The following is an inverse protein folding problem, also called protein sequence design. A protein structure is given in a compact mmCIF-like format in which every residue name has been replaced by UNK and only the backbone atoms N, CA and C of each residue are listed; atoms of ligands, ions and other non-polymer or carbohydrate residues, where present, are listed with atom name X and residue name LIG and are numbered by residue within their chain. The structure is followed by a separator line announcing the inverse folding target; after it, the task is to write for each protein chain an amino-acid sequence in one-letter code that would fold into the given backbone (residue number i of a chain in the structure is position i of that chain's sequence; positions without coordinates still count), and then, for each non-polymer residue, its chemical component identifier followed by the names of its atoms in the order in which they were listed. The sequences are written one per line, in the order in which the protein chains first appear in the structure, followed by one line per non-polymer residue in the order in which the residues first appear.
data_IF_216280565324
#
_entry.id   IF_216280565324
#
_cell.length_a   1.000
_cell.length_b   1.000
_cell.length_c   1.000
_cell.angle_alpha   90.00
_cell.angle_beta   90.00
_cell.angle_gamma   90.00
#
_symmetry.space_group_name_H-M   'P 1'
#
loop_
_entity.id
_entity.type
_entity.pdbx_description
1 polymer ?
#
# COMPACT_ATOMS: atom_id res chain seq x y z
N UNK A 1 -26.74 -28.69 10.52
CA UNK A 1 -25.93 -27.35 9.40
C UNK A 1 -24.83 -27.44 10.29
N UNK A 2 -23.11 -28.44 10.15
CA UNK A 2 -22.34 -28.23 11.25
C UNK A 2 -21.36 -27.08 11.83
N UNK A 3 -21.86 -26.62 12.80
CA UNK A 3 -20.58 -25.76 13.68
C UNK A 3 -19.70 -26.38 13.70
N UNK A 4 -18.33 -26.32 12.80
CA UNK A 4 -17.12 -26.44 12.95
C UNK A 4 -16.68 -25.76 14.08
N UNK A 5 -15.80 -26.35 14.96
CA UNK A 5 -14.75 -26.15 15.94
C UNK A 5 -14.31 -24.83 15.59
N UNK A 6 -14.04 -23.81 16.46
CA UNK A 6 -13.06 -22.51 15.70
C UNK A 6 -11.08 -23.06 15.47
N UNK A 7 -11.09 -24.50 16.24
CA UNK A 7 -9.93 -24.95 15.84
C UNK A 7 -9.84 -25.78 14.49
N UNK A 8 -10.80 -26.17 13.95
CA UNK A 8 -11.45 -26.75 12.90
C UNK A 8 -11.36 -26.00 11.67
N UNK A 9 -11.60 -24.84 12.33
CA UNK A 9 -11.36 -23.59 10.82
C UNK A 9 -9.92 -22.92 10.55
N UNK A 10 -9.46 -22.90 11.90
CA UNK A 10 -7.73 -22.43 11.93
C UNK A 10 -7.01 -23.46 11.02
N UNK A 11 -7.34 -25.12 11.56
CA UNK A 11 -6.44 -26.07 10.51
C UNK A 11 -7.07 -26.21 9.04
N UNK A 12 -8.25 -25.57 8.98
CA UNK A 12 -8.25 -25.51 7.28
C UNK A 12 -7.85 -24.00 6.62
N UNK A 13 -7.77 -23.45 7.23
CA UNK A 13 -7.13 -21.86 6.90
C UNK A 13 -5.72 -21.95 6.87
N UNK A 14 -5.04 -22.96 7.99
CA UNK A 14 -3.75 -22.97 8.07
C UNK A 14 -3.35 -24.44 7.06
N UNK A 15 -4.15 -25.29 6.37
CA UNK A 15 -3.51 -26.00 5.35
C UNK A 15 -4.08 -25.57 3.85
N UNK A 16 -5.33 -24.68 4.18
CA UNK A 16 -5.16 -23.79 2.34
C UNK A 16 -3.92 -23.08 2.26
N UNK A 17 -3.89 -22.41 3.47
CA UNK A 17 -2.17 -21.25 3.08
C UNK A 17 -0.99 -22.65 2.81
N UNK A 18 -0.96 -23.46 3.63
CA UNK A 18 0.18 -24.28 3.33
C UNK A 18 0.08 -24.98 1.26
N UNK A 19 -0.92 -25.22 1.26
CA UNK A 19 -1.53 -25.57 0.00
C UNK A 19 -1.41 -24.28 -1.14
N UNK A 20 -1.68 -23.54 -1.14
CA UNK A 20 -1.34 -22.78 -2.01
C UNK A 20 -0.18 -21.72 -1.89
N UNK A 21 0.92 -22.25 -0.86
CA UNK A 21 2.52 -21.42 -0.70
C UNK A 21 3.24 -22.54 -1.66
N UNK A 22 2.51 -24.02 -1.57
CA UNK A 22 3.58 -25.49 -1.99
C UNK A 22 2.79 -25.37 -3.60
N UNK A 23 1.44 -24.81 -4.14
CA UNK A 23 0.98 -24.65 -5.00
C UNK A 23 1.65 -23.44 -6.12
N UNK A 24 1.95 -22.53 -5.63
CA UNK A 24 2.95 -21.51 -6.10
C UNK A 24 4.51 -21.54 -5.68
N UNK A 25 4.79 -22.40 -5.32
CA UNK A 25 6.19 -23.06 -5.34
C UNK A 25 6.45 -24.03 -6.36
N UNK A 26 5.64 -24.92 -6.80
CA UNK A 26 5.28 -25.87 -7.89
C UNK A 26 4.93 -25.04 -9.51
N UNK A 27 4.48 -23.73 -9.31
CA UNK A 27 4.31 -23.15 -10.43
C UNK A 27 5.67 -22.29 -10.59
N UNK A 28 6.30 -21.46 -9.87
CA UNK A 28 7.35 -20.89 -9.52
C UNK A 28 8.43 -22.08 -10.35
N UNK A 29 8.64 -22.80 -9.98
CA UNK A 29 9.70 -24.18 -10.07
C UNK A 29 9.40 -24.72 -12.02
N UNK A 30 7.95 -25.10 -12.48
CA UNK A 30 7.84 -24.87 -13.20
C UNK A 30 7.49 -24.06 -14.96
N UNK A 31 8.12 -22.91 -14.33
CA UNK A 31 8.35 -21.35 -15.10
C UNK A 31 9.71 -21.79 -16.09
N UNK A 32 10.87 -22.21 -15.04
CA UNK A 32 12.18 -21.94 -15.62
C UNK A 32 12.03 -23.79 -16.08
N UNK A 33 11.99 -23.75 -17.58
CA UNK A 33 12.16 -25.48 -17.98
C UNK A 33 13.30 -25.27 -19.19
N UNK A 34 13.15 -24.42 -20.01
CA UNK A 34 13.51 -24.63 -21.14
C UNK A 34 14.70 -23.35 -21.41
N UNK A 35 16.09 -23.97 -22.02
CA UNK A 35 17.36 -23.29 -22.27
C UNK A 35 17.21 -22.58 -23.30
N UNK A 36 17.53 -21.45 -23.30
CA UNK A 36 17.48 -20.43 -24.44
C UNK A 36 18.80 -20.00 -24.40
N UNK A 37 19.28 -19.14 -25.57
CA UNK A 37 20.02 -18.54 -25.87
C UNK A 37 19.85 -17.24 -26.17
N UNK A 38 20.38 -15.61 -25.84
CA UNK A 38 20.04 -14.60 -26.42
C UNK A 38 20.65 -14.30 -27.42
N UNK A 39 20.86 -13.56 -28.55
CA UNK A 39 19.30 -12.94 -28.49
C UNK A 39 18.12 -13.95 -29.19
N UNK A 40 17.24 -14.31 -28.53
CA UNK A 40 15.94 -15.20 -28.98
C UNK A 40 15.14 -14.82 -29.69
N UNK A 41 14.19 -15.53 -30.09
CA UNK A 41 13.02 -14.92 -31.39
C UNK A 41 11.77 -15.37 -30.17
N UNK A 42 10.71 -14.52 -30.50
CA UNK A 42 9.12 -14.52 -29.95
C UNK A 42 8.84 -15.87 -30.02
N UNK A 43 8.94 -16.79 -31.23
CA UNK A 43 8.58 -17.82 -31.16
C UNK A 43 9.50 -19.21 -30.49
N UNK A 44 10.47 -19.20 -30.24
CA UNK A 44 11.64 -20.02 -29.40
C UNK A 44 10.83 -19.45 -28.01
N UNK A 45 10.85 -18.27 -27.51
CA UNK A 45 10.20 -17.93 -26.39
C UNK A 45 8.76 -18.66 -25.91
N UNK A 46 7.75 -18.31 -26.76
CA UNK A 46 6.26 -19.16 -26.89
C UNK A 46 7.04 -20.79 -26.49
N UNK A 47 7.54 -21.37 -27.55
CA UNK A 47 7.74 -22.42 -27.15
C UNK A 47 8.33 -23.08 -25.95
N UNK A 48 9.41 -22.54 -25.64
CA UNK A 48 9.75 -22.29 -23.76
C UNK A 48 8.89 -22.50 -22.89
N UNK A 49 7.56 -21.71 -23.06
CA UNK A 49 7.00 -21.39 -22.01
C UNK A 49 5.64 -22.47 -22.26
N UNK A 50 4.29 -22.98 -20.85
CA UNK A 50 3.37 -24.18 -20.81
C UNK A 50 2.18 -23.59 -21.76
N UNK A 51 1.00 -24.38 -22.20
CA UNK A 51 0.22 -24.09 -22.81
C UNK A 51 -0.59 -23.09 -21.56
N UNK A 52 -0.68 -23.56 -20.40
CA UNK A 52 -1.43 -22.73 -19.64
C UNK A 52 -0.92 -21.37 -19.56
N UNK A 53 0.52 -20.47 -19.93
CA UNK A 53 1.28 -19.16 -19.76
C UNK A 53 0.48 -18.90 -21.23
N UNK A 54 0.37 -19.85 -22.37
CA UNK A 54 -0.09 -19.18 -23.37
C UNK A 54 -1.61 -18.81 -23.35
N UNK A 55 -2.19 -19.38 -22.67
CA UNK A 55 -3.42 -19.33 -22.47
C UNK A 55 -3.87 -17.85 -21.64
N UNK A 56 -2.88 -17.96 -20.40
CA UNK A 56 -2.65 -16.41 -20.24
C UNK A 56 -3.04 -15.30 -20.72
N UNK A 57 -1.65 -15.31 -21.85
CA UNK A 57 -1.15 -14.20 -23.02
C UNK A 57 -2.70 -14.13 -23.19
N UNK A 58 -2.88 -15.21 -24.33
CA UNK A 58 -4.32 -14.98 -24.90
C UNK A 58 -5.53 -14.32 -24.07
N UNK A 59 -5.99 -15.01 -22.78
CA UNK A 59 -6.38 -14.19 -22.09
C UNK A 59 -6.43 -12.41 -22.26
N UNK A 60 -5.42 -12.40 -21.22
CA UNK A 60 -4.84 -10.90 -20.96
C UNK A 60 -5.28 -10.18 -22.49
N UNK A 61 -4.49 -10.46 -23.39
CA UNK A 61 -4.60 -9.30 -24.55
C UNK A 61 -5.98 -9.84 -25.54
N UNK A 62 -7.15 -10.90 -24.90
CA UNK A 62 -8.14 -10.54 -25.49
C UNK A 62 -8.19 -11.61 -26.77
N UNK A 63 -7.45 -12.48 -27.07
CA UNK A 63 -7.39 -13.02 -28.04
C UNK A 63 -8.36 -13.75 -28.88
N UNK A 64 -9.22 -13.48 -29.50
CA UNK A 64 -10.90 -14.78 -29.73
C UNK A 64 -9.62 -15.68 -31.21
N UNK A 65 -10.84 -16.53 -31.09
CA UNK A 65 -10.59 -18.04 -31.81
C UNK A 65 -9.17 -18.47 -31.77
N UNK A 66 -8.73 -18.63 -30.61
CA UNK A 66 -7.55 -19.30 -30.90
C UNK A 66 -7.71 -20.35 -29.53
N UNK A 67 -8.59 -20.58 -28.54
CA UNK A 67 -8.32 -21.51 -27.14
C UNK A 67 -8.06 -22.63 -27.57
N UNK A 68 -8.98 -23.41 -28.67
CA UNK A 68 -8.90 -24.46 -29.13
C UNK A 68 -7.74 -25.17 -30.09
N UNK A 69 -6.46 -24.53 -29.87
CA UNK A 69 -5.31 -24.72 -30.53
C UNK A 69 -4.70 -25.76 -29.63
N UNK A 70 -3.97 -26.34 -30.83
CA UNK A 70 -2.38 -27.16 -29.84
C UNK A 70 -1.24 -26.51 -29.51
N UNK A 71 -0.14 -26.68 -28.64
CA UNK A 71 0.58 -25.87 -28.52
C UNK A 71 1.15 -24.95 -29.45
N UNK A 72 2.08 -26.25 -30.80
CA UNK A 72 2.28 -25.57 -32.06
C UNK A 72 1.45 -24.45 -32.45
N UNK A 73 0.46 -24.81 -33.11
CA UNK A 73 -0.96 -23.76 -33.62
C UNK A 73 -0.84 -22.43 -32.88
N UNK A 74 -1.06 -22.38 -31.37
CA UNK A 74 -0.98 -21.26 -30.61
C UNK A 74 0.28 -21.20 -30.48
N UNK A 75 1.55 -20.94 -30.91
CA UNK A 75 2.81 -20.90 -30.29
C UNK A 75 2.64 -19.46 -31.69
N UNK A 76 2.05 -20.45 -32.78
CA UNK A 76 2.06 -19.56 -34.21
C UNK A 76 1.29 -18.64 -34.32
N UNK A 77 -0.05 -18.81 -33.77
CA UNK A 77 -1.10 -17.14 -33.69
C UNK A 77 -0.31 -16.27 -32.68
N UNK A 78 0.38 -17.12 -31.66
CA UNK A 78 0.69 -16.13 -31.29
C UNK A 78 1.54 -15.22 -31.30
N UNK A 79 2.45 -15.45 -32.04
CA UNK A 79 3.89 -15.30 -32.80
C UNK A 79 3.21 -13.57 -33.76
N UNK A 80 2.18 -14.35 -34.13
CA UNK A 80 1.73 -13.23 -35.25
C UNK A 80 0.87 -12.17 -34.73
N UNK A 81 0.13 -12.35 -33.57
CA UNK A 81 -1.02 -11.40 -32.78
C UNK A 81 -0.11 -10.50 -31.45
N UNK A 82 0.88 -10.97 -30.73
CA UNK A 82 1.66 -10.49 -29.42
C UNK A 82 2.10 -8.92 -29.88
N UNK A 83 3.11 -8.85 -30.81
CA UNK A 83 3.00 -7.88 -31.58
C UNK A 83 2.39 -6.77 -32.07
N UNK A 84 1.36 -7.48 -32.52
CA UNK A 84 0.30 -5.87 -32.63
C UNK A 84 -0.51 -5.51 -31.52
N UNK A 85 -0.50 -6.56 -30.50
CA UNK A 85 -1.59 -5.86 -29.26
C UNK A 85 -0.31 -5.20 -28.65
N UNK A 86 1.07 -5.01 -28.51
CA UNK A 86 2.00 -4.36 -27.74
C UNK A 86 1.77 -2.94 -27.68
N UNK A 87 1.39 -2.42 -28.47
CA UNK A 87 1.43 -0.57 -28.51
C UNK A 87 0.06 -0.78 -27.46
N UNK A 88 -1.05 -1.05 -28.01
CA UNK A 88 -2.29 -1.35 -26.41
C UNK A 88 -1.89 -1.47 -25.28
N UNK A 89 -0.57 -2.56 -25.24
CA UNK A 89 -0.50 -3.13 -23.81
C UNK A 89 0.55 -2.00 -22.89
N UNK A 90 1.61 -1.35 -24.16
CA UNK A 90 2.33 0.22 -23.27
C UNK A 90 2.19 0.86 -22.65
N UNK A 91 0.53 1.27 -23.42
CA UNK A 91 -0.40 2.38 -22.50
C UNK A 91 -0.72 2.21 -21.00
N UNK A 92 -0.57 0.30 -20.99
CA UNK A 92 -1.42 0.36 -19.91
C UNK A 92 -0.12 0.04 -18.38
N UNK A 93 0.46 0.08 -18.71
CA UNK A 93 2.14 -0.16 -17.67
C UNK A 93 2.07 1.28 -16.63
N UNK A 94 2.59 0.84 -15.71
CA UNK A 94 2.80 1.63 -14.96
C UNK A 94 4.29 2.10 -14.85
N UNK A 95 5.11 3.13 -14.57
CA UNK A 95 6.71 3.77 -15.12
C UNK A 95 7.55 2.96 -14.82
N UNK A 96 6.88 2.10 -13.05
CA UNK A 96 7.28 0.79 -12.84
C UNK A 96 7.99 -0.49 -13.61
N UNK A 97 7.13 -0.74 -14.34
CA UNK A 97 7.24 -2.13 -15.42
C UNK A 97 7.68 -1.14 -16.10
N UNK A 98 7.39 0.05 -16.51
CA UNK A 98 8.44 0.72 -17.92
C UNK A 98 9.57 1.21 -17.78
N UNK A 99 10.24 0.97 -16.65
CA UNK A 99 11.85 1.08 -16.71
C UNK A 99 12.16 -0.05 -16.50
N UNK A 100 11.27 -1.21 -15.70
CA UNK A 100 12.05 -2.57 -15.73
C UNK A 100 12.05 -3.20 -17.21
N UNK A 101 10.59 -2.91 -17.89
CA UNK A 101 11.21 -3.45 -19.59
C UNK A 101 12.57 -2.57 -20.15
N UNK A 102 12.98 -1.27 -19.64
CA UNK A 102 13.88 -0.16 -20.51
C UNK A 102 14.95 -1.25 -20.05
N UNK A 103 15.29 -1.33 -18.65
CA UNK A 103 16.36 -1.97 -18.17
C UNK A 103 16.39 -3.86 -18.92
N UNK A 104 15.44 -4.24 -18.96
CA UNK A 104 15.79 -5.66 -19.65
C UNK A 104 15.62 -5.36 -21.11
N UNK A 105 15.32 -4.36 -22.16
CA UNK A 105 15.72 -4.12 -23.43
C UNK A 105 17.10 -3.89 -23.94
N UNK A 106 17.70 -3.32 -22.62
CA UNK A 106 18.86 -3.18 -23.06
C UNK A 106 19.96 -4.19 -22.92
N UNK A 107 20.33 -5.49 -22.19
CA UNK A 107 20.92 -6.00 -22.51
C UNK A 107 20.12 -7.24 -23.29
N UNK A 108 18.33 -6.98 -23.59
CA UNK A 108 17.53 -7.99 -23.91
C UNK A 108 17.28 -9.15 -23.15
N UNK A 109 17.79 -9.00 -21.58
CA UNK A 109 17.51 -10.07 -21.05
C UNK A 109 17.91 -9.67 -19.24
N UNK A 110 17.34 -10.03 -18.08
CA UNK A 110 17.55 -9.83 -16.96
C UNK A 110 17.99 -11.00 -16.05
N UNK A 111 18.48 -11.51 -14.83
CA UNK A 111 18.25 -12.54 -13.86
C UNK A 111 17.28 -11.97 -13.27
N UNK A 112 16.60 -13.44 -13.10
CA UNK A 112 15.39 -13.46 -12.25
C UNK A 112 14.68 -12.88 -11.21
N UNK A 113 16.10 -13.16 -10.25
CA UNK A 113 16.10 -12.52 -9.06
C UNK A 113 15.97 -10.85 -8.86
N UNK A 114 16.22 -10.19 -10.03
CA UNK A 114 16.15 -8.43 -9.92
C UNK A 114 14.80 -8.24 -10.62
N UNK A 115 14.13 -9.13 -10.58
CA UNK A 115 12.52 -8.82 -11.03
C UNK A 115 11.05 -9.61 -9.93
N UNK A 116 10.51 -8.89 -9.21
CA UNK A 116 9.39 -9.05 -8.06
C UNK A 116 8.76 -10.18 -9.51
N UNK A 117 8.51 -11.77 -8.77
CA UNK A 117 7.35 -12.80 -9.42
C UNK A 117 6.32 -12.49 -10.10
N UNK A 118 5.45 -11.38 -9.13
CA UNK A 118 4.09 -11.11 -9.58
C UNK A 118 4.11 -10.13 -11.09
N UNK A 119 5.07 -9.48 -10.71
CA UNK A 119 5.44 -8.19 -11.94
C UNK A 119 5.99 -8.70 -13.14
N UNK A 120 6.98 -9.66 -12.74
CA UNK A 120 7.31 -10.85 -14.43
C UNK A 120 6.01 -11.20 -14.97
N UNK A 121 5.44 -12.16 -13.89
CA UNK A 121 4.05 -12.52 -14.34
C UNK A 121 3.32 -11.61 -14.74
N UNK A 122 2.59 -10.53 -14.74
CA UNK A 122 1.92 -9.72 -15.76
C UNK A 122 2.50 -9.30 -16.73
N UNK A 123 3.78 -9.02 -16.79
CA UNK A 123 4.66 -8.90 -18.06
C UNK A 123 4.77 -9.58 -18.95
N UNK A 124 4.52 -11.04 -18.61
CA UNK A 124 4.84 -12.44 -18.96
C UNK A 124 3.20 -12.20 -19.85
N UNK A 125 2.02 -11.99 -19.21
CA UNK A 125 0.96 -12.32 -19.76
C UNK A 125 0.28 -10.93 -21.02
N UNK A 126 0.99 -10.23 -20.57
CA UNK A 126 0.97 -9.09 -21.53
C UNK A 126 1.89 -9.11 -22.92
N UNK A 127 2.30 -10.58 -22.80
CA UNK A 127 3.41 -10.51 -23.40
C UNK A 127 4.97 -10.31 -24.12
N UNK A 128 5.46 -8.93 -23.43
CA UNK A 128 6.49 -8.30 -23.16
C UNK A 128 8.12 -9.21 -22.51
N UNK A 129 8.26 -9.90 -21.85
CA UNK A 129 9.25 -10.92 -21.21
C UNK A 129 8.69 -12.37 -20.94
N UNK A 130 9.78 -13.25 -21.14
CA UNK A 130 9.88 -14.73 -21.00
C UNK A 130 10.88 -15.08 -20.17
N UNK A 131 10.17 -16.00 -19.39
CA UNK A 131 10.92 -16.56 -18.59
C UNK A 131 11.90 -17.77 -19.61
N UNK A 132 13.17 -17.93 -18.76
CA UNK A 132 14.40 -19.08 -19.84
C UNK A 132 15.18 -19.45 -18.69
N UNK A 133 16.15 -20.58 -19.54
CA UNK A 133 17.64 -20.92 -18.43
C UNK A 133 18.66 -20.68 -19.45
N UNK A 134 19.51 -19.68 -19.20
CA UNK A 134 20.54 -19.65 -20.08
C UNK A 134 22.24 -19.65 -18.79
N UNK A 135 22.89 -20.73 -19.16
CA UNK A 135 24.06 -21.52 -18.77
C UNK A 135 23.61 -21.42 -17.06
N UNK A 136 22.52 -22.46 -16.93
CA UNK A 136 21.82 -23.01 -15.26
C UNK A 136 21.04 -21.59 -14.79
N UNK A 137 21.08 -20.15 -15.27
CA UNK A 137 20.81 -19.13 -14.53
C UNK A 137 19.41 -19.32 -14.74
N UNK A 138 18.85 -18.45 -14.07
CA UNK A 138 17.07 -18.08 -14.59
C UNK A 138 17.17 -17.01 -15.01
N UNK A 139 16.83 -16.87 -16.15
CA UNK A 139 16.56 -15.11 -16.80
C UNK A 139 15.59 -14.90 -17.64
N UNK A 140 15.05 -13.46 -17.33
CA UNK A 140 13.84 -13.22 -17.61
C UNK A 140 14.19 -12.25 -19.08
N UNK A 141 13.58 -12.76 -20.35
CA UNK A 141 14.14 -12.11 -21.24
C UNK A 141 13.44 -11.70 -22.45
N UNK A 142 13.42 -10.53 -23.46
CA UNK A 142 12.63 -10.22 -23.85
C UNK A 142 13.19 -9.92 -25.43
N UNK A 143 12.04 -11.12 -26.22
CA UNK A 143 12.16 -12.02 -27.87
C UNK A 143 12.36 -10.54 -28.79
N UNK A 144 13.35 -10.65 -29.46
CA UNK A 144 13.85 -9.43 -30.61
C UNK A 144 12.78 -8.70 -31.43
N UNK A 145 11.35 -9.70 -31.71
CA UNK A 145 9.92 -8.65 -32.19
C UNK A 145 9.50 -8.57 -31.47
N UNK A 146 9.33 -9.14 -29.88
CA UNK A 146 9.26 -7.57 -28.98
C UNK A 146 10.00 -6.19 -29.06
N UNK A 147 11.22 -6.62 -28.45
CA UNK A 147 11.98 -5.35 -28.67
C UNK A 147 11.64 -4.51 -29.77
N UNK A 148 11.86 -4.96 -30.54
CA UNK A 148 11.80 -3.84 -31.92
C UNK A 148 10.03 -3.53 -31.97
N UNK A 149 9.18 -3.65 -31.18
CA UNK A 149 7.99 -3.29 -31.85
C UNK A 149 7.98 -2.33 -30.13
N UNK A 150 8.62 -2.96 -28.81
CA UNK A 150 9.07 -1.89 -27.74
C UNK A 150 9.85 -0.42 -27.88
N UNK A 151 11.19 -0.42 -28.41
CA UNK A 151 11.80 0.74 -28.97
C UNK A 151 11.19 1.69 -29.93
N UNK A 152 10.28 0.79 -30.93
CA UNK A 152 9.67 1.93 -31.72
C UNK A 152 8.54 2.64 -31.05
N UNK A 153 7.84 1.89 -29.76
CA UNK A 153 6.75 2.63 -29.01
C UNK A 153 7.11 3.19 -27.86
N UNK A 154 8.21 2.90 -27.33
CA UNK A 154 8.90 4.04 -26.15
C UNK A 154 9.06 5.19 -26.01
N UNK A 155 8.59 6.25 -26.89
CA UNK A 155 8.36 7.52 -26.88
C UNK A 155 8.25 8.59 -26.04
N UNK A 156 9.39 9.33 -26.19
CA UNK A 156 9.16 10.09 -24.75
C UNK A 156 7.73 10.65 -24.74
N UNK A 157 6.95 10.72 -25.16
CA UNK A 157 5.48 11.07 -25.46
C UNK A 157 4.78 9.88 -24.53
N UNK A 158 4.82 8.50 -24.85
CA UNK A 158 4.62 7.89 -23.53
C UNK A 158 5.07 7.83 -22.10
N UNK A 159 6.56 7.93 -22.51
CA UNK A 159 6.83 8.03 -20.69
C UNK A 159 6.45 8.80 -19.83
N UNK A 160 6.52 10.37 -21.00
CA UNK A 160 5.82 11.44 -20.07
C UNK A 160 4.24 11.26 -19.25
N UNK A 161 3.77 10.65 -20.53
CA UNK A 161 2.18 10.23 -19.81
C UNK A 161 2.10 9.09 -18.85
N UNK A 162 2.95 8.44 -18.53
CA UNK A 162 3.09 7.42 -17.66
C UNK A 162 3.84 8.23 -16.68
N UNK A 163 4.68 8.82 -16.53
CA UNK A 163 4.76 9.84 -15.40
C UNK A 163 4.00 10.02 -14.55
N UNK A 164 3.04 11.14 -15.57
CA UNK A 164 2.24 11.69 -15.47
C UNK A 164 0.61 11.07 -14.54
N UNK A 165 0.66 9.78 -15.13
CA UNK A 165 -0.21 8.91 -14.42
C UNK A 165 0.02 8.06 -13.14
N UNK A 166 1.49 8.06 -12.73
CA UNK A 166 2.04 7.58 -11.90
C UNK A 166 1.72 8.24 -10.62
N UNK A 167 2.09 10.15 -10.51
CA UNK A 167 1.96 10.91 -10.36
C UNK A 167 0.65 10.89 -9.92
N UNK A 168 -0.44 10.61 -10.50
CA UNK A 168 -2.27 10.97 -10.21
C UNK A 168 -2.08 9.60 -9.45
N UNK A 169 -1.33 8.42 -9.60
CA UNK A 169 -2.09 7.49 -8.62
C UNK A 169 -1.31 7.33 -7.27
N UNK A 170 0.04 7.99 -6.93
CA UNK A 170 0.71 8.24 -6.14
C UNK A 170 -0.10 9.45 -4.88
N UNK A 171 -0.65 10.58 -5.92
CA UNK A 171 -1.53 11.44 -5.32
C UNK A 171 -2.83 10.71 -4.35
N UNK A 172 -3.08 9.54 -5.48
CA UNK A 172 -4.76 9.49 -5.07
C UNK A 172 -4.68 8.48 -3.68
N UNK A 173 -3.31 7.98 -3.95
CA UNK A 173 -2.61 6.74 -2.69
C UNK A 173 -2.71 7.64 -1.17
N UNK A 174 -1.82 8.68 -1.70
CA UNK A 174 -1.42 9.66 -0.50
C UNK A 174 -2.63 10.28 0.03
N UNK A 175 -3.80 10.65 -0.54
CA UNK A 175 -4.69 10.95 -0.17
C UNK A 175 -5.50 10.07 1.10
N UNK A 176 -5.69 8.73 0.31
CA UNK A 176 -6.51 7.60 1.03
C UNK A 176 -5.44 7.38 2.19
N UNK A 177 -4.55 7.44 2.27
CA UNK A 177 -3.29 7.13 3.61
C UNK A 177 -3.58 8.08 4.64
N UNK A 178 -3.85 9.10 4.11
CA UNK A 178 -4.65 10.45 5.18
C UNK A 178 -5.85 10.49 5.43
N UNK A 179 -6.68 10.18 4.34
CA UNK A 179 -8.19 10.40 4.73
C UNK A 179 -8.88 9.37 4.99
N UNK A 180 -8.19 8.21 4.41
CA UNK A 180 -9.20 6.73 4.97
C UNK A 180 -9.93 6.70 3.65
N UNK A 181 -10.70 7.55 3.50
CA UNK A 181 -11.99 6.68 2.72
C UNK A 181 -12.28 8.39 1.75
N UNK A 182 -11.97 8.30 0.67
CA UNK A 182 -13.28 9.08 -0.09
C UNK A 182 -14.38 9.37 -1.20
N UNK A 183 -15.13 9.84 -1.34
CA UNK A 183 -16.44 9.64 -2.23
C UNK A 183 -15.55 9.78 -3.98
N UNK A 184 -15.49 8.75 -4.89
CA UNK A 184 -14.83 8.74 -6.12
C UNK A 184 -15.13 9.56 -6.76
N UNK A 185 -16.47 10.16 -6.71
CA UNK A 185 -16.70 11.11 -7.85
C UNK A 185 -16.39 12.39 -7.61
N UNK A 186 -15.55 12.67 -6.67
CA UNK A 186 -14.84 13.88 -5.92
C UNK A 186 -13.10 13.99 -6.34
N UNK A 187 -12.83 12.79 -6.43
CA UNK A 187 -11.35 12.27 -7.19
C UNK A 187 -10.81 13.10 -7.79
N UNK A 188 -11.33 13.43 -8.90
CA UNK A 188 -10.90 13.85 -10.40
C UNK A 188 -10.31 15.05 -10.15
N UNK A 189 -11.40 16.04 -9.17
CA UNK A 189 -11.48 17.21 -8.67
C UNK A 189 -10.44 17.42 -7.82
N UNK A 190 -9.78 16.49 -6.23
CA UNK A 190 -9.51 16.86 -5.60
C UNK A 190 -7.69 16.34 -6.15
N UNK A 191 -7.45 15.23 -7.17
CA UNK A 191 -6.39 15.42 -8.00
C UNK A 191 -5.80 16.56 -8.38
N UNK A 192 -6.74 17.07 -9.26
CA UNK A 192 -6.33 18.03 -10.31
C UNK A 192 -6.33 19.22 -9.64
N UNK A 193 -6.41 19.37 -8.12
CA UNK A 193 -6.01 20.82 -7.16
C UNK A 193 -4.70 20.76 -6.67
N UNK A 194 -3.78 19.59 -7.29
CA UNK A 194 -2.44 19.11 -6.82
C UNK A 194 -1.18 19.32 -8.62
N UNK A 195 -2.15 19.17 -9.74
CA UNK A 195 -1.27 19.22 -10.90
C UNK A 195 -2.04 20.36 -11.80
N UNK A 196 -0.97 21.28 -12.37
CA UNK A 196 -0.52 21.92 -13.35
C UNK A 196 -1.65 21.69 -14.46
N UNK A 197 -2.24 23.17 -14.88
CA UNK A 197 -3.31 22.90 -16.28
C UNK A 197 -2.53 21.70 -17.08
N UNK A 198 -1.53 21.68 -18.04
CA UNK A 198 -1.30 20.61 -18.86
C UNK A 198 -1.07 18.97 -18.15
N UNK A 199 -1.19 18.84 -17.06
CA UNK A 199 -0.94 17.66 -16.00
C UNK A 199 -2.12 17.11 -16.23
N UNK A 200 -3.85 17.70 -15.87
CA UNK A 200 -5.04 18.02 -15.87
C UNK A 200 -5.46 16.32 -16.12
N UNK A 201 -6.08 15.82 -15.35
CA UNK A 201 -7.04 14.29 -15.86
C UNK A 201 -8.62 14.72 -15.95
N UNK A 202 -9.00 13.97 -16.96
CA UNK A 202 -10.40 14.12 -17.10
C UNK A 202 -11.17 12.70 -16.03
N UNK A 203 -12.28 13.14 -15.70
CA UNK A 203 -12.48 11.80 -14.44
C UNK A 203 -12.62 10.44 -15.25
N UNK A 204 -13.06 10.25 -16.44
CA UNK A 204 -12.92 8.83 -17.52
C UNK A 204 -11.03 8.48 -17.50
N UNK A 205 -10.73 9.20 -17.39
CA UNK A 205 -9.05 8.16 -16.84
C UNK A 205 -8.56 8.27 -15.80
N UNK A 206 -9.17 9.34 -14.69
CA UNK A 206 -9.06 8.83 -13.73
C UNK A 206 -9.43 7.48 -13.01
N UNK A 207 -10.50 7.86 -13.14
CA UNK A 207 -11.24 5.91 -12.84
C UNK A 207 -10.45 4.90 -13.61
N UNK A 208 -10.06 4.99 -15.03
CA UNK A 208 -9.23 3.87 -15.55
C UNK A 208 -8.20 3.75 -14.64
N UNK A 209 -7.66 4.77 -14.16
CA UNK A 209 -6.32 4.76 -13.41
C UNK A 209 -6.39 4.30 -11.71
N UNK A 210 -7.65 4.68 -11.60
CA UNK A 210 -7.45 3.41 -10.08
C UNK A 210 -8.10 2.34 -9.59
N UNK A 211 -9.01 2.01 -11.55
CA UNK A 211 -9.29 0.52 -11.49
C UNK A 211 -8.05 -0.16 -11.80
N UNK A 212 -7.17 0.29 -12.76
CA UNK A 212 -5.65 0.04 -13.03
C UNK A 212 -4.92 -0.94 -11.49
N UNK A 213 -4.89 0.22 -10.72
CA UNK A 213 -3.93 0.15 -9.60
C UNK A 213 -4.81 -0.33 -8.59
N UNK A 214 -6.29 -0.94 -8.51
CA UNK A 214 -7.34 -2.13 -7.36
C UNK A 214 -6.69 -3.20 -7.97
N UNK A 215 -6.02 -3.44 -9.36
CA UNK A 215 -6.15 -4.79 -9.79
C UNK A 215 -4.41 -5.20 -9.80
N UNK A 216 -3.86 -4.71 -9.82
CA UNK A 216 -2.01 -4.87 -10.00
C UNK A 216 -1.44 -4.49 -8.82
N UNK A 217 -2.19 -3.63 -7.68
CA UNK A 217 -1.20 -3.41 -6.19
C UNK A 217 -2.27 -3.57 -5.16
N UNK A 218 -3.77 -3.30 -5.36
CA UNK A 218 -4.89 -3.90 -3.83
C UNK A 218 -4.78 -3.56 -2.88
N UNK A 219 -3.55 -2.15 -3.39
CA UNK A 219 -3.91 -1.01 -2.11
C UNK A 219 -5.11 0.08 -1.68
N UNK A 220 -6.03 -0.07 -2.69
CA UNK A 220 -7.19 0.28 -2.31
C UNK A 220 -8.60 0.01 -2.90
N UNK A 221 -9.75 -0.16 -2.42
CA UNK A 221 -11.09 -1.05 -2.15
C UNK A 221 -12.02 -0.05 -2.73
N UNK A 222 -12.92 -0.27 -3.67
CA UNK A 222 -14.08 0.17 -4.03
C UNK A 222 -15.46 -0.18 -3.58
N UNK A 223 -16.58 0.30 -2.57
CA UNK A 223 -17.88 -0.20 -2.37
C UNK A 223 -18.66 1.12 -2.98
N UNK A 224 -19.78 0.94 -3.97
CA UNK A 224 -20.48 2.22 -4.51
C UNK A 224 -19.60 3.09 -5.02
N UNK A 225 -19.86 4.64 -4.44
CA UNK A 225 -19.51 5.34 -4.42
C UNK A 225 -18.09 5.83 -3.77
N UNK A 226 -18.07 4.86 -2.49
CA UNK A 226 -16.38 5.34 -1.66
C UNK A 226 -15.26 4.24 -2.21
N UNK A 227 -14.47 4.95 -2.44
CA UNK A 227 -13.28 4.60 -2.61
C UNK A 227 -11.94 5.03 -1.06
N UNK A 228 -11.86 3.97 -1.09
CA UNK A 228 -11.12 3.93 0.29
C UNK A 228 -9.86 3.07 0.13
N UNK A 229 -8.83 3.32 1.32
CA UNK A 229 -7.69 2.56 1.64
C UNK A 229 -7.84 1.31 1.53
N UNK A 230 -6.89 0.39 1.40
CA UNK A 230 -7.20 -1.32 1.35
C UNK A 230 -7.12 -1.59 3.57
N UNK A 231 -6.62 -0.59 3.97
CA UNK A 231 -6.35 -0.97 5.55
C UNK A 231 -7.40 -0.70 6.26
N UNK A 232 -8.38 0.04 5.94
CA UNK A 232 -9.39 0.58 6.17
C UNK A 232 -10.67 -0.34 6.97
N UNK A 233 -10.95 -0.49 8.00
CA UNK A 233 -11.55 -1.83 8.68
C UNK A 233 -13.39 -1.45 8.25
N UNK A 234 -13.51 -0.09 8.50
CA UNK A 234 -15.00 -0.19 8.41
C UNK A 234 -14.95 1.25 7.21
N UNK A 235 -15.19 2.07 6.31
CA UNK A 235 -14.68 2.58 5.60
C UNK A 235 -16.05 3.10 5.06
N UNK A 236 -17.37 2.78 5.17
CA UNK A 236 -18.58 3.36 5.59
C UNK A 236 -18.94 4.52 7.18
N UNK A 237 -18.03 3.65 8.20
CA UNK A 237 -18.15 4.75 9.43
C UNK A 237 -17.57 5.99 9.21
N UNK A 238 -15.76 5.58 8.98
CA UNK A 238 -15.34 7.19 8.58
C UNK A 238 -16.17 8.01 7.77
N UNK A 239 -16.87 7.14 6.07
CA UNK A 239 -17.26 8.29 5.62
C UNK A 239 -18.41 8.73 6.32
N UNK A 240 -19.12 8.24 6.94
CA UNK A 240 -20.33 9.23 7.95
C UNK A 240 -19.83 9.68 8.97
N UNK A 241 -18.77 9.66 9.55
CA UNK A 241 -18.02 10.41 10.14
C UNK A 241 -17.63 12.01 9.82
N UNK A 242 -17.53 11.94 8.05
CA UNK A 242 -16.86 12.85 7.30
C UNK A 242 -18.00 13.60 7.31
N UNK A 243 -19.52 13.03 6.64
CA UNK A 243 -20.48 13.10 6.65
C UNK A 243 -21.13 14.60 8.22
N UNK A 244 -20.84 13.95 9.20
CA UNK A 244 -21.53 14.54 10.45
C UNK A 244 -20.31 16.10 10.64
N UNK A 245 -19.32 16.08 9.82
CA UNK A 245 -18.37 17.59 10.18
C UNK A 245 -17.98 17.96 8.41
N UNK A 246 -19.58 18.40 7.83
CA UNK A 246 -19.49 18.99 7.12
C UNK A 246 -18.28 20.38 6.72
N UNK A 247 -18.24 20.79 7.91
CA UNK A 247 -17.47 22.19 7.80
C UNK A 247 -15.96 21.93 7.97
N UNK A 248 -15.54 20.68 8.12
CA UNK A 248 -14.21 20.54 8.74
C UNK A 248 -13.57 20.06 7.25
N UNK A 249 -12.63 20.81 6.76
CA UNK A 249 -12.05 20.37 5.03
C UNK A 249 -11.81 19.41 5.46
N UNK A 250 -10.65 18.62 4.14
CA UNK A 250 -9.84 17.57 4.20
C UNK A 250 -8.26 18.69 4.79
N UNK A 251 -7.64 17.94 5.23
CA UNK A 251 -6.56 18.61 6.07
C UNK A 251 -5.21 18.96 4.65
N UNK A 252 -5.03 20.05 4.23
CA UNK A 252 -4.46 20.35 3.18
C UNK A 252 -3.02 20.35 2.69
N UNK A 253 -2.42 18.65 2.73
CA UNK A 253 -1.27 18.15 2.41
C UNK A 253 -0.79 19.12 1.44
N UNK A 254 0.72 19.31 1.43
CA UNK A 254 1.37 19.24 -0.17
C UNK A 254 1.18 18.06 -1.23
N UNK A 255 1.42 18.52 -2.23
CA UNK A 255 1.93 17.81 -3.54
C UNK A 255 3.09 16.32 -2.94
N UNK A 256 3.83 17.21 -2.15
CA UNK A 256 5.07 16.59 -2.24
C UNK A 256 4.72 15.24 -0.77
N UNK A 257 3.95 15.20 0.07
CA UNK A 257 3.61 14.44 1.19
C UNK A 257 2.56 13.68 1.15
N UNK A 258 1.35 13.66 -0.18
CA UNK A 258 0.70 13.22 -0.90
C UNK A 258 1.58 12.22 -1.89
N UNK A 259 2.74 12.35 -2.48
CA UNK A 259 3.35 12.06 -3.61
C UNK A 259 3.95 10.77 -2.63
N UNK A 260 4.92 10.95 -1.20
CA UNK A 260 5.69 10.27 -0.52
C UNK A 260 5.11 9.47 0.53
N UNK A 261 3.87 9.13 0.78
CA UNK A 261 2.96 8.67 1.50
C UNK A 261 2.12 7.54 0.52
N UNK A 262 1.81 7.99 -0.83
CA UNK A 262 1.52 6.78 -1.64
C UNK A 262 2.57 6.11 -2.08
N UNK A 263 3.95 6.48 -2.01
CA UNK A 263 5.07 5.69 -2.27
C UNK A 263 6.04 4.63 -1.69
N UNK A 264 5.82 5.07 -0.21
CA UNK A 264 6.27 4.31 1.02
C UNK A 264 4.98 3.79 1.67
N UNK A 265 3.78 3.99 1.35
CA UNK A 265 2.85 3.80 2.54
C UNK A 265 3.29 4.27 3.96
N UNK A 266 4.14 5.54 4.02
CA UNK A 266 4.41 5.96 5.47
C UNK A 266 4.23 7.27 5.47
N UNK A 267 3.42 7.88 6.65
CA UNK A 267 3.37 8.96 6.78
C UNK A 267 4.48 9.76 7.42
N UNK A 268 4.23 11.39 7.94
CA UNK A 268 5.29 11.46 8.56
C UNK A 268 4.94 11.66 10.30
N UNK A 269 6.30 10.96 10.40
CA UNK A 269 6.32 10.46 12.03
C UNK A 269 6.04 11.93 12.48
N UNK A 270 5.35 11.46 13.76
CA UNK A 270 4.70 12.67 14.65
C UNK A 270 5.82 12.67 16.28
N UNK A 271 6.22 13.98 16.40
CA UNK A 271 6.43 14.06 18.08
C UNK A 271 6.47 12.88 19.04
N UNK A 272 5.08 12.88 18.74
CA UNK A 272 4.47 11.68 19.99
C UNK A 272 4.80 10.64 19.63
N UNK A 273 4.67 10.00 18.66
CA UNK A 273 5.24 8.74 18.32
C UNK A 273 6.78 8.28 18.48
N UNK A 274 7.49 9.15 18.13
CA UNK A 274 9.09 9.16 18.76
C UNK A 274 8.97 9.16 20.00
N UNK A 275 8.48 10.08 21.02
CA UNK A 275 8.23 9.78 22.46
C UNK A 275 8.02 8.70 22.89
N UNK A 276 6.78 8.04 22.14
CA UNK A 276 6.24 6.60 22.56
C UNK A 276 7.27 5.32 22.35
N UNK A 277 7.90 5.19 21.29
CA UNK A 277 8.66 4.81 20.94
C UNK A 277 9.79 4.47 22.13
N UNK A 278 10.47 5.65 22.22
CA UNK A 278 11.55 6.06 23.58
C UNK A 278 11.15 5.52 24.68
N UNK A 279 9.77 6.00 24.90
CA UNK A 279 9.12 5.28 26.20
C UNK A 279 8.97 3.67 26.36
N UNK A 280 9.10 3.13 25.13
CA UNK A 280 8.80 1.34 25.05
C UNK A 280 10.42 1.20 25.24
N UNK A 281 11.09 1.40 24.54
CA UNK A 281 13.11 1.34 24.53
C UNK A 281 13.72 1.08 25.60
N UNK A 282 13.24 2.38 26.80
CA UNK A 282 13.86 2.38 27.79
C UNK A 282 13.01 2.26 28.65
N UNK A 283 11.66 1.84 28.84
CA UNK A 283 10.49 1.33 30.32
C UNK A 283 10.41 0.01 29.88
N UNK A 284 10.84 -0.85 28.81
CA UNK A 284 10.21 -2.37 28.37
C UNK A 284 11.45 -2.55 27.80
N UNK A 285 12.76 -1.95 27.24
CA UNK A 285 13.56 -2.43 27.04
C UNK A 285 13.78 -3.57 25.62
N UNK A 286 12.60 -3.17 24.65
CA UNK A 286 12.37 -3.82 23.45
C UNK A 286 13.70 -2.88 22.57
N UNK A 287 14.13 -3.59 21.45
CA UNK A 287 14.81 -3.03 20.51
C UNK A 287 13.75 -2.40 19.53
N UNK A 288 14.84 -1.83 18.26
CA UNK A 288 14.53 -1.12 17.38
C UNK A 288 13.00 -1.64 16.28
N UNK A 289 13.22 -2.50 16.33
CA UNK A 289 11.90 -3.40 15.81
C UNK A 289 10.79 -3.63 16.18
N UNK A 290 11.03 -4.14 17.18
CA UNK A 290 9.81 -4.46 18.46
C UNK A 290 8.98 -3.19 18.70
N UNK A 291 10.07 -2.09 18.94
CA UNK A 291 9.14 -1.01 19.20
C UNK A 291 8.85 0.08 18.17
N UNK A 292 8.81 0.01 16.94
CA UNK A 292 8.26 0.28 15.92
C UNK A 292 7.28 -0.27 15.80
N UNK A 293 6.83 -1.76 15.72
CA UNK A 293 5.69 -3.22 15.31
C UNK A 293 4.71 -2.74 16.48
N UNK A 294 5.26 -1.81 17.72
CA UNK A 294 4.04 -1.29 19.06
C UNK A 294 3.77 -0.15 18.23
N UNK A 295 4.35 1.27 17.96
CA UNK A 295 3.73 2.39 17.39
C UNK A 295 2.88 2.52 16.57
N UNK A 296 3.38 1.63 15.47
CA UNK A 296 2.76 0.93 14.40
C UNK A 296 1.20 0.31 14.69
N UNK A 297 0.91 -0.18 15.38
CA UNK A 297 -0.10 -1.03 15.55
C UNK A 297 -0.80 -0.26 16.29
N UNK A 298 -0.55 0.46 17.40
CA UNK A 298 -1.59 1.48 17.97
C UNK A 298 -1.58 2.96 16.75
N UNK A 299 -0.97 3.44 16.43
CA UNK A 299 -1.49 4.09 15.34
C UNK A 299 -2.56 3.91 14.41
N UNK A 300 -2.37 2.39 13.58
CA UNK A 300 -3.57 1.89 13.22
C UNK A 300 -4.60 2.02 14.18
N UNK A 301 -4.79 1.06 14.96
CA UNK A 301 -5.81 1.49 16.09
C UNK A 301 -6.62 3.09 16.00
N UNK A 302 -5.54 3.77 16.56
CA UNK A 302 -5.82 5.23 16.41
C UNK A 302 -6.84 5.83 15.03
N UNK A 303 -6.23 5.17 13.85
CA UNK A 303 -6.90 5.46 12.53
C UNK A 303 -8.20 4.71 12.22
N UNK A 304 -8.65 3.80 12.90
CA UNK A 304 -9.78 2.99 13.24
C UNK A 304 -10.87 3.20 13.98
N UNK A 305 -10.57 4.32 14.90
CA UNK A 305 -11.19 4.95 16.18
C UNK A 305 -11.34 3.82 17.44
N UNK A 306 -10.62 3.15 17.31
CA UNK A 306 -10.35 2.40 18.36
C UNK A 306 -10.54 3.05 19.93
N UNK A 307 -11.46 2.62 20.67
CA UNK A 307 -11.48 3.25 21.92
C UNK A 307 -9.98 2.97 22.91
N UNK A 308 -9.73 3.87 23.71
CA UNK A 308 -8.48 4.08 24.50
C UNK A 308 -8.49 2.79 25.34
N UNK A 309 -9.61 2.13 26.01
CA UNK A 309 -9.13 1.30 26.76
C UNK A 309 -9.27 -0.25 25.76
N UNK A 310 -9.85 0.04 24.73
CA UNK A 310 -9.05 -1.25 24.18
C UNK A 310 -8.08 -1.20 23.71
N UNK A 311 -7.18 -0.02 23.55
CA UNK A 311 -6.00 -0.13 23.17
C UNK A 311 -5.06 -0.66 24.07
N UNK A 312 -5.53 0.19 25.32
CA UNK A 312 -4.61 -0.05 26.86
C UNK A 312 -4.92 -1.74 26.36
N UNK A 313 -5.75 -2.73 26.53
CA UNK A 313 -6.30 -4.05 26.32
C UNK A 313 -5.13 -4.92 25.51
N UNK A 314 -5.76 -4.35 24.31
CA UNK A 314 -4.50 -5.00 23.39
C UNK A 314 -3.02 -4.40 23.67
N UNK A 315 -2.79 -3.33 23.86
CA UNK A 315 -1.19 -3.12 24.46
C UNK A 315 -0.37 -4.14 25.53
N UNK A 316 -1.35 -4.52 26.49
CA UNK A 316 -1.56 -5.55 27.74
C UNK A 316 -0.71 -6.66 26.28
N UNK A 317 -0.75 -7.30 25.57
CA UNK A 317 -0.82 -8.28 24.96
C UNK A 317 0.68 -8.22 24.06
N UNK A 318 0.75 -7.06 23.94
CA UNK A 318 2.72 -6.69 23.44
C UNK A 318 3.40 -6.50 25.13
N UNK A 319 3.40 -5.30 26.19
CA UNK A 319 3.81 -5.60 27.30
C UNK A 319 3.21 -5.30 28.45
N UNK A 320 3.61 -5.95 29.19
CA UNK A 320 3.01 -6.04 30.80
C UNK A 320 2.65 -4.94 31.50
N UNK A 321 1.57 -4.24 32.25
CA UNK A 321 0.95 -3.57 33.26
C UNK A 321 1.09 -3.83 34.31
N UNK A 322 1.71 -4.12 34.62
CA UNK A 322 2.14 -4.68 36.60
C UNK A 322 1.80 -3.61 37.39
N UNK A 323 1.32 -2.51 37.27
CA UNK A 323 0.75 -1.49 38.14
C UNK A 323 -0.01 -0.60 38.27
N UNK A 324 -0.88 0.08 38.28
CA UNK A 324 -1.81 1.90 38.31
C UNK A 324 -0.61 2.67 38.15
N UNK A 325 0.84 2.94 38.52
CA UNK A 325 1.47 3.76 38.47
C UNK A 325 1.89 3.90 36.60
N UNK A 326 2.48 2.09 36.08
CA UNK A 326 2.81 2.41 35.13
C UNK A 326 1.51 2.01 33.77
N UNK A 327 0.48 2.01 34.53
CA UNK A 327 -0.97 2.18 33.47
C UNK A 327 -1.20 3.48 33.53
N UNK A 328 -1.24 4.40 34.04
CA UNK A 328 -1.01 5.67 34.13
C UNK A 328 -0.19 6.20 33.07
N UNK A 329 1.34 5.99 33.11
CA UNK A 329 2.73 6.52 32.18
C UNK A 329 1.67 5.70 30.87
N UNK A 330 1.67 4.47 30.29
CA UNK A 330 1.37 3.93 29.14
C UNK A 330 -0.06 5.14 29.06
N UNK A 331 -0.92 5.04 29.51
CA UNK A 331 -2.22 6.04 29.15
C UNK A 331 -1.87 7.45 28.95
N UNK A 332 -0.84 8.14 29.64
CA UNK A 332 -0.87 9.27 28.86
C UNK A 332 0.19 9.26 27.70
N UNK A 333 1.03 8.23 27.38
CA UNK A 333 1.73 8.31 26.30
C UNK A 333 0.80 8.03 24.47
N UNK A 334 -0.36 6.65 24.95
CA UNK A 334 -1.39 6.78 24.14
C UNK A 334 -2.40 8.06 24.03
N UNK A 335 -2.57 9.11 24.91
CA UNK A 335 -3.19 9.62 24.78
C UNK A 335 -2.63 11.08 23.97
N UNK A 336 -1.17 10.68 24.33
CA UNK A 336 -0.18 11.61 23.51
C UNK A 336 -0.08 11.29 22.06
N UNK A 337 0.24 10.58 21.91
CA UNK A 337 -0.07 9.48 20.78
C UNK A 337 -1.60 9.84 19.48
N UNK A 338 -2.41 9.33 20.46
CA UNK A 338 -3.86 9.98 19.64
C UNK A 338 -4.17 11.35 19.05
N UNK A 339 -3.18 11.95 20.02
CA UNK A 339 -4.03 13.44 20.10
C UNK A 339 -3.15 14.03 18.41
N UNK A 340 -2.12 13.68 18.32
CA UNK A 340 -0.85 14.11 17.28
C UNK A 340 -1.08 13.20 16.38
N UNK A 341 -1.69 11.82 16.17
CA UNK A 341 -1.13 10.83 14.78
C UNK A 341 -2.88 11.94 14.20
N UNK A 342 -2.90 11.64 13.13
CA UNK A 342 -3.77 11.59 11.87
C UNK A 342 -4.61 10.97 11.62
N UNK A 343 -5.51 11.26 11.76
CA UNK A 343 -7.24 10.68 11.52
C UNK A 343 -7.87 10.34 10.75
N UNK A 344 -8.17 9.19 9.91
CA UNK A 344 -9.38 9.39 9.52
C UNK A 344 -10.63 9.76 9.02
N UNK A 345 -10.68 9.66 10.33
CA UNK A 345 -12.42 10.36 10.91
C UNK A 345 -12.21 11.65 10.84
N UNK A 346 -11.24 12.38 11.00
CA UNK A 346 -10.96 13.80 10.90
C UNK A 346 -10.52 13.74 9.19
N UNK A 347 -10.73 13.76 8.60
CA UNK A 347 -9.93 13.79 7.23
C UNK A 347 -8.66 14.22 7.23
N UNK A 348 -8.17 13.64 8.24
CA UNK A 348 -6.24 13.63 7.87
C UNK A 348 -5.65 14.75 8.95
N UNK A 349 -6.63 15.59 9.31
CA UNK A 349 -6.37 16.20 10.81
C UNK A 349 -5.88 15.53 12.31
N UNK A 350 -5.26 15.47 12.30
CA UNK A 350 -5.18 15.37 14.50
C UNK A 350 -6.42 15.53 14.68
N UNK A 351 -6.53 15.01 16.30
CA UNK A 351 -7.29 15.75 17.17
C UNK A 351 -6.69 17.54 17.62
N UNK A 352 -5.70 17.66 17.95
CA UNK A 352 -5.22 18.86 18.41
C UNK A 352 -5.78 19.78 17.39
N UNK A 353 -5.43 19.33 15.69
CA UNK A 353 -5.60 20.22 14.76
C UNK A 353 -7.36 20.58 14.64
N UNK A 354 -8.08 20.01 14.44
CA UNK A 354 -9.54 19.73 14.35
C UNK A 354 -10.10 21.05 15.95
N UNK A 355 -9.31 20.28 17.14
CA UNK A 355 -10.09 20.93 18.28
C UNK A 355 -9.43 22.86 18.14
N UNK A 356 -8.12 23.18 17.70
CA UNK A 356 -8.07 24.65 17.60
C UNK A 356 -8.79 25.00 16.20
N UNK A 357 -9.62 24.53 15.51
CA UNK A 357 -10.30 24.38 14.83
C UNK A 357 -11.87 24.73 15.23
N UNK A 358 -12.44 24.51 15.90
CA UNK A 358 -13.75 23.77 16.58
C UNK A 358 -14.61 22.94 16.39
N UNK A 359 -13.82 22.36 15.76
CA UNK A 359 -14.47 20.88 15.48
C UNK A 359 -14.54 19.48 15.56
N UNK A 360 -13.79 19.45 16.94
CA UNK A 360 -13.63 18.14 17.77
C UNK A 360 -14.78 17.50 17.91
N UNK A 361 -14.88 16.50 17.30
CA UNK A 361 -16.19 15.36 17.81
C UNK A 361 -15.46 13.70 17.66
N UNK A 362 -14.50 13.42 17.36
CA UNK A 362 -13.57 11.95 17.89
C UNK A 362 -13.96 11.45 19.76
N UNK A 363 -13.13 10.75 19.57
CA UNK A 363 -12.61 10.30 20.95
C UNK A 363 -11.69 11.24 20.87
N UNK A 364 -11.83 12.37 21.57
CA UNK A 364 -11.01 13.50 22.16
C UNK A 364 -11.25 13.06 23.82
N UNK A 365 -9.83 12.46 23.63
CA UNK A 365 -9.88 12.45 25.38
C UNK A 365 -9.60 14.08 25.58
N UNK A 366 -9.93 14.91 26.03
CA UNK A 366 -9.75 16.45 26.77
C UNK A 366 -8.49 16.07 27.82
N UNK A 367 -7.47 16.96 27.05
CA UNK A 367 -6.42 17.34 28.07
C UNK A 367 -6.90 18.04 28.98
N UNK A 368 -7.13 17.08 30.47
CA UNK A 368 -7.31 18.14 31.76
C UNK A 368 -6.03 19.50 31.16
N UNK A 369 -6.22 20.45 30.73
CA UNK A 369 -5.59 21.29 30.94
C UNK A 369 -5.06 21.06 33.07
N UNK A 370 -4.19 20.86 33.22
CA UNK A 370 -3.53 20.52 34.53
C UNK A 370 -3.42 21.81 35.19
N UNK A 371 -3.91 21.82 35.84
CA UNK A 371 -4.06 22.60 36.88
C UNK A 371 -2.58 22.84 37.07
N UNK A 372 -1.94 23.94 36.64
CA UNK A 372 -0.81 24.75 36.82
C UNK A 372 -0.40 24.50 38.34
N UNK A 373 0.09 23.05 38.98
CA UNK A 373 0.48 23.33 40.30
C UNK A 373 1.24 24.80 41.04
N UNK A 374 -0.02 25.05 41.89
CA UNK A 374 0.69 26.39 42.68
C UNK A 374 1.93 26.16 43.29
N UNK A 375 3.26 27.08 43.03
CA UNK A 375 4.37 26.83 44.01
C UNK A 375 4.55 26.39 45.15
N UNK A 376 2.89 26.80 46.06
CA UNK A 376 3.12 26.34 47.37
C UNK A 376 1.72 25.54 47.46
N UNK A 377 0.93 24.84 46.71
CA UNK A 377 0.13 23.39 46.35
C UNK A 377 0.96 22.73 47.23
N UNK A 378 0.73 21.52 47.54
CA UNK A 378 1.15 19.98 47.72
C UNK A 378 1.57 19.62 46.99
N UNK A 379 2.94 18.79 46.68
CA UNK A 379 3.56 18.33 45.57
C UNK A 379 2.91 16.85 45.17
N UNK A 380 2.56 17.28 43.83
CA UNK A 380 1.87 16.07 43.25
C UNK A 380 3.23 14.78 43.66
N UNK A 381 4.02 14.95 44.09
CA UNK A 381 5.28 14.00 43.92
C UNK A 381 4.80 13.21 45.19
N UNK A 382 3.41 13.06 46.02
CA UNK A 382 3.31 12.38 47.30
C UNK A 382 4.21 13.16 48.33
N UNK A 383 4.70 13.51 48.27
CA UNK A 383 6.22 14.21 49.55
C UNK A 383 6.09 14.81 50.60
N UNK A 384 4.48 15.02 50.52
CA UNK A 384 3.95 16.06 51.55
C UNK A 384 4.68 17.75 51.61
N UNK A 385 5.67 17.65 50.29
CA UNK A 385 6.21 19.02 50.68
C UNK A 385 5.20 19.81 49.63
N UNK A 386 5.68 21.47 50.00
CA UNK A 386 5.12 22.53 49.00
C UNK A 386 5.97 22.12 47.64
N UNK A 387 5.28 22.13 46.20
CA UNK A 387 5.55 22.10 44.74
C UNK A 387 7.31 22.59 45.07
N UNK A 388 7.36 24.15 45.30
CA UNK A 388 8.40 24.55 45.35
C UNK A 388 9.85 24.04 46.42
N UNK A 389 9.77 22.88 47.00
CA UNK A 389 10.47 22.38 47.98
C UNK A 389 10.78 21.29 47.34
N UNK A 390 10.04 20.36 46.77
CA UNK A 390 10.27 18.95 46.01
C UNK A 390 10.45 19.12 44.68
N UNK A 391 9.50 18.99 43.60
CA UNK A 391 9.91 18.83 42.08
C UNK A 391 10.05 19.93 41.32
N UNK A 392 9.41 21.26 42.01
CA UNK A 392 9.60 22.80 41.49
C UNK A 392 10.79 23.50 42.21
N UNK A 393 11.75 22.29 42.65
CA UNK A 393 13.14 23.50 43.14
C UNK A 393 14.23 22.97 41.74
N UNK A 394 13.93 24.58 41.27
CA UNK A 394 15.16 24.74 40.34
C UNK A 394 16.19 25.85 41.52
#
# INVERSE_FOLDING_TARGET
MSDASHDEVLEALEQLHSDMQEADKKRRQRMWKQPASYPCSLRDALTGITKQQMDGIRAELKLRNISNLKKVDLVEALVERIPQALPDQLRLLSGRQLRLLQTVDDDGRVPADEINFFEMHVLLIRGFVFPAVENRNQVVMMPKEVQKVFREHDTEALQQKTARNDDINLLIQGMLFYYGVMNILEVPEAVNAYLTEEEQVGAYECFTLIHKVMREDMTMVQNGNILADSDVTDPQQVLKEHKARPDLPYFPFTRQQLVQAGEDGVGETSPAADQFEQFLKEHYALDEMEAEDVVFHMEMMINDDVPMNDMLEEFQQWCEIPSAEVLQMVANQLTGLNNDTRQWILKGHTPNEAMQGKFGGGNVVPFPAGKRVGRNEPCPCGSGKKYKKCCGRR
#
